data_IF_299446658941
#
_entry.id   IF_299446658941
#
_cell.length_a   1.000
_cell.length_b   1.000
_cell.length_c   1.000
_cell.angle_alpha   90.00
_cell.angle_beta   90.00
_cell.angle_gamma   90.00
#
_symmetry.space_group_name_H-M   'P 1'
#
loop_
_entity.id
_entity.type
_entity.pdbx_description
1 polymer ?
#
# COMPACT_ATOMS: atom_id res chain seq x y z
N UNK A 1 28.18 17.83 -12.70
CA UNK A 1 28.05 17.41 -11.20
C UNK A 1 27.66 18.68 -10.24
N UNK A 2 26.53 19.09 -10.54
CA UNK A 2 26.14 20.60 -9.92
C UNK A 2 26.76 20.68 -8.34
N UNK A 3 27.85 21.80 -8.71
CA UNK A 3 28.10 22.37 -7.63
C UNK A 3 27.53 23.42 -6.54
N UNK A 4 26.12 22.45 -6.43
CA UNK A 4 25.18 23.35 -5.42
C UNK A 4 24.05 22.24 -4.70
N UNK A 5 24.57 21.18 -5.02
CA UNK A 5 23.98 19.54 -4.13
C UNK A 5 24.18 20.09 -2.89
N UNK A 6 23.11 20.07 -1.92
CA UNK A 6 23.39 19.98 -0.38
C UNK A 6 22.57 19.15 0.42
N UNK A 7 22.43 18.76 1.82
CA UNK A 7 21.35 17.85 2.01
C UNK A 7 20.43 17.94 2.53
N UNK A 8 19.99 18.93 1.73
CA UNK A 8 18.13 19.83 1.86
C UNK A 8 17.60 19.04 0.78
N UNK A 9 16.56 18.33 1.16
CA UNK A 9 16.41 17.54 0.40
C UNK A 9 15.01 17.91 0.18
N UNK A 10 13.96 18.90 1.05
CA UNK A 10 12.92 19.43 0.87
C UNK A 10 12.25 20.25 -0.20
N UNK A 11 11.14 20.45 -0.72
CA UNK A 11 10.77 21.05 -1.86
C UNK A 11 10.68 22.64 -1.17
N UNK A 12 10.54 22.33 0.21
CA UNK A 12 10.50 24.01 0.51
C UNK A 12 12.05 25.10 0.57
N UNK A 13 12.93 24.36 -0.29
CA UNK A 13 14.00 25.07 -0.49
C UNK A 13 14.05 26.01 -1.84
N UNK A 14 13.05 25.70 -2.52
CA UNK A 14 12.95 26.73 -4.14
C UNK A 14 11.97 27.34 -3.49
N UNK A 15 11.73 28.25 -4.39
CA UNK A 15 10.36 29.72 -4.64
C UNK A 15 9.36 29.12 -4.46
N UNK A 16 8.58 29.73 -3.42
CA UNK A 16 7.17 28.70 -3.00
C UNK A 16 7.09 27.46 -2.67
N UNK A 17 7.73 26.96 -2.24
CA UNK A 17 7.99 25.32 -1.80
C UNK A 17 6.91 25.20 -0.65
N UNK A 18 6.45 25.80 0.16
CA UNK A 18 5.31 25.52 0.58
C UNK A 18 4.47 25.52 0.31
N UNK A 19 3.79 26.42 -1.26
CA UNK A 19 2.42 26.67 -1.57
C UNK A 19 2.69 25.32 -2.76
N UNK A 20 3.66 25.00 -2.84
CA UNK A 20 4.14 24.02 -4.08
C UNK A 20 3.59 22.86 -3.32
N UNK A 21 4.28 22.59 -2.40
CA UNK A 21 3.95 21.09 -1.56
C UNK A 21 2.58 21.15 -1.21
N UNK A 22 1.61 22.18 -0.71
CA UNK A 22 0.31 21.96 0.13
C UNK A 22 -0.47 21.66 -1.50
N UNK A 23 -0.08 22.06 -2.33
CA UNK A 23 -0.71 21.78 -3.60
C UNK A 23 -0.19 20.73 -3.98
N UNK A 24 0.98 19.75 -4.08
CA UNK A 24 1.13 18.33 -4.33
C UNK A 24 0.39 17.23 -3.30
N UNK A 25 -0.05 18.23 -1.60
CA UNK A 25 -0.63 17.29 -1.20
C UNK A 25 -2.34 17.09 -1.23
N UNK A 26 -2.35 18.28 -1.56
CA UNK A 26 -4.10 18.33 -2.48
C UNK A 26 -3.85 17.21 -3.47
N UNK A 27 -3.10 17.40 -4.37
CA UNK A 27 -3.30 16.87 -5.36
C UNK A 27 -3.17 15.13 -5.45
N UNK A 28 -2.03 14.45 -4.71
CA UNK A 28 -2.25 13.62 -4.34
C UNK A 28 -3.32 12.90 -3.08
N UNK A 29 -3.59 13.75 -2.20
CA UNK A 29 -4.48 13.09 -1.06
C UNK A 29 -6.13 13.43 -1.38
N UNK A 30 -6.36 14.49 -2.51
CA UNK A 30 -7.46 14.49 -2.74
C UNK A 30 -8.21 15.21 -1.33
N UNK A 31 -7.72 15.75 -0.11
CA UNK A 31 -8.28 16.38 0.97
C UNK A 31 -7.24 17.67 1.65
N UNK A 32 -8.00 18.78 2.29
CA UNK A 32 -7.71 19.84 2.98
C UNK A 32 -6.59 20.04 4.40
N UNK A 33 -6.19 17.96 4.26
CA UNK A 33 -5.31 17.75 5.40
C UNK A 33 -4.21 18.55 4.95
N UNK A 34 -3.51 19.74 6.22
CA UNK A 34 -2.28 20.43 6.54
C UNK A 34 -0.90 18.94 6.67
N UNK A 35 -0.01 19.62 6.53
CA UNK A 35 1.51 18.76 5.97
C UNK A 35 1.55 18.81 7.78
N UNK A 36 1.16 19.69 8.87
CA UNK A 36 1.29 19.14 10.29
C UNK A 36 0.17 18.00 10.52
N UNK A 37 -0.78 18.16 10.26
CA UNK A 37 -1.96 16.77 10.12
C UNK A 37 -1.54 15.82 9.73
N UNK A 38 -0.96 16.09 8.35
CA UNK A 38 -0.55 14.44 8.20
C UNK A 38 0.58 14.07 8.84
N UNK A 39 1.56 14.43 8.76
CA UNK A 39 2.74 14.30 10.11
C UNK A 39 2.52 13.83 11.47
N UNK A 40 1.99 14.25 12.20
CA UNK A 40 0.80 13.61 13.44
C UNK A 40 -0.02 12.23 13.21
N UNK A 41 -0.71 12.42 12.14
CA UNK A 41 -1.67 11.02 12.21
C UNK A 41 -0.43 9.92 11.44
N UNK A 42 0.62 10.36 10.75
CA UNK A 42 1.91 9.12 10.67
C UNK A 42 2.47 9.38 11.74
N UNK A 43 2.43 9.86 13.60
CA UNK A 43 3.41 9.78 13.75
C UNK A 43 2.07 9.03 15.15
N UNK A 44 0.99 9.19 14.96
CA UNK A 44 0.08 8.11 15.63
C UNK A 44 -0.04 6.71 15.25
N UNK A 45 0.06 6.40 14.01
CA UNK A 45 -0.08 5.39 13.02
C UNK A 45 0.94 4.50 13.53
N UNK A 46 2.14 4.92 13.45
CA UNK A 46 3.48 4.46 13.79
C UNK A 46 3.15 3.99 14.94
N UNK A 47 2.94 4.73 16.05
CA UNK A 47 2.72 4.23 17.32
C UNK A 47 1.81 2.84 17.63
N UNK A 48 0.72 2.77 16.85
CA UNK A 48 -0.63 2.16 16.81
C UNK A 48 0.02 0.74 16.45
N UNK A 49 0.40 0.55 15.13
CA UNK A 49 1.31 -0.34 14.75
C UNK A 49 2.71 -1.14 15.52
N UNK A 50 3.13 -0.57 15.94
CA UNK A 50 4.21 -1.19 17.16
C UNK A 50 3.94 -1.48 18.04
N UNK A 51 2.41 -1.01 18.49
CA UNK A 51 2.12 -2.18 19.22
C UNK A 51 1.59 -3.27 19.21
N UNK A 52 0.87 -3.31 17.87
CA UNK A 52 0.12 -4.54 17.29
C UNK A 52 1.58 -5.44 16.87
N UNK A 53 2.40 -5.48 15.99
CA UNK A 53 3.83 -5.90 16.24
C UNK A 53 4.18 -6.46 17.12
N UNK A 54 4.20 -5.49 18.62
CA UNK A 54 5.43 -6.10 19.70
C UNK A 54 4.23 -7.66 20.01
N UNK A 55 2.81 -7.45 20.00
CA UNK A 55 1.70 -8.11 20.73
C UNK A 55 2.25 -10.14 19.60
N UNK A 56 2.83 -9.82 18.58
CA UNK A 56 2.71 -11.14 18.07
C UNK A 56 4.31 -11.05 18.03
N UNK A 57 5.24 -10.53 18.04
CA UNK A 57 6.41 -10.32 18.92
C UNK A 57 6.83 -11.37 19.56
N UNK A 58 5.90 -10.55 20.50
CA UNK A 58 6.00 -11.35 22.24
C UNK A 58 5.83 -12.59 21.97
N UNK A 59 4.22 -13.11 21.55
CA UNK A 59 3.64 -14.60 21.21
C UNK A 59 4.46 -15.39 20.61
N UNK A 60 5.27 -15.00 19.50
CA UNK A 60 6.41 -15.45 18.65
C UNK A 60 7.33 -16.32 19.97
N UNK A 61 7.41 -15.62 21.08
CA UNK A 61 9.04 -15.47 22.06
C UNK A 61 9.80 -14.76 21.40
N UNK A 62 9.63 -14.04 20.50
CA UNK A 62 10.76 -12.94 20.37
C UNK A 62 9.99 -11.50 21.34
N UNK A 63 11.09 -11.75 22.74
CA UNK A 63 10.61 -10.49 23.96
C UNK A 63 12.01 -9.60 23.81
N UNK A 64 13.17 -10.03 23.46
CA UNK A 64 14.42 -9.30 23.82
C UNK A 64 14.15 -8.13 22.52
N UNK A 65 15.00 -7.30 22.72
CA UNK A 65 15.58 -5.95 21.71
C UNK A 65 14.49 -4.97 21.08
N UNK A 66 14.61 -4.26 20.18
CA UNK A 66 13.60 -3.60 19.41
C UNK A 66 12.85 -4.28 18.83
N UNK A 67 12.05 -3.84 18.24
CA UNK A 67 11.08 -4.34 17.03
C UNK A 67 11.62 -4.44 15.87
N UNK A 68 12.56 -3.61 15.49
CA UNK A 68 13.24 -3.46 14.51
C UNK A 68 14.34 -4.51 14.28
N UNK A 69 15.10 -4.76 15.59
CA UNK A 69 15.88 -5.91 15.61
C UNK A 69 15.36 -7.27 15.37
N UNK A 70 14.31 -7.24 16.20
CA UNK A 70 13.42 -8.71 16.16
C UNK A 70 13.04 -8.95 14.64
N UNK A 71 12.44 -7.97 13.42
CA UNK A 71 12.17 -8.08 12.44
C UNK A 71 13.69 -8.74 11.78
N UNK A 72 14.37 -7.59 11.96
CA UNK A 72 15.57 -7.84 10.73
C UNK A 72 16.15 -9.25 11.10
N UNK A 73 16.30 -9.73 12.46
CA UNK A 73 16.48 -11.47 13.06
C UNK A 73 15.04 -12.09 11.99
N UNK A 74 14.03 -12.18 11.84
CA UNK A 74 13.49 -13.17 11.21
C UNK A 74 13.47 -13.28 9.84
N UNK A 75 14.12 -11.81 9.44
CA UNK A 75 14.47 -11.01 7.82
C UNK A 75 15.79 -12.34 7.46
N UNK A 76 16.65 -12.23 8.32
CA UNK A 76 17.95 -13.37 8.07
C UNK A 76 17.67 -14.69 8.36
N UNK A 77 16.67 -15.23 8.72
CA UNK A 77 16.29 -16.58 9.02
C UNK A 77 16.24 -17.54 7.47
N UNK A 78 16.76 -18.38 7.21
CA UNK A 78 17.30 -18.71 5.91
C UNK A 78 15.57 -19.73 5.79
N UNK A 79 15.00 -20.53 6.47
CA UNK A 79 13.63 -21.28 6.62
C UNK A 79 12.82 -20.09 5.80
N UNK A 80 12.58 -18.79 6.30
CA UNK A 80 11.71 -17.94 5.56
C UNK A 80 12.64 -17.50 4.11
N UNK A 81 13.18 -17.66 3.69
CA UNK A 81 13.81 -17.08 2.54
C UNK A 81 14.04 -18.23 1.41
N UNK A 82 13.15 -17.82 -0.15
CA UNK A 82 13.59 -18.74 -0.90
C UNK A 82 14.79 -18.65 -1.48
N UNK A 83 15.77 -19.56 -2.15
CA UNK A 83 16.83 -19.58 -2.48
C UNK A 83 17.14 -18.50 -3.49
N UNK A 84 18.43 -17.89 -3.74
CA UNK A 84 18.53 -16.78 -4.72
C UNK A 84 19.10 -17.06 -5.81
N UNK A 85 18.28 -18.37 -6.58
CA UNK A 85 19.03 -19.12 -7.42
C UNK A 85 17.47 -18.53 -8.83
N UNK A 86 17.22 -19.25 -10.01
CA UNK A 86 16.33 -19.31 -10.87
C UNK A 86 15.10 -20.18 -10.59
N UNK A 87 15.65 -21.19 -10.17
CA UNK A 87 14.20 -22.05 -9.32
C UNK A 87 13.65 -21.29 -8.10
N UNK A 88 14.32 -21.21 -7.25
CA UNK A 88 13.89 -20.22 -5.80
C UNK A 88 13.22 -19.26 -6.18
N UNK A 89 13.40 -18.15 -7.67
CA UNK A 89 12.59 -17.46 -8.47
C UNK A 89 11.09 -17.81 -8.26
N UNK A 90 11.00 -18.95 -9.32
CA UNK A 90 10.21 -19.36 -9.50
C UNK A 90 9.46 -20.16 -8.34
N UNK A 91 9.59 -20.75 -7.59
CA UNK A 91 9.04 -20.95 -6.38
C UNK A 91 8.47 -19.56 -5.55
N UNK A 92 8.95 -18.54 -5.51
CA UNK A 92 8.78 -17.62 -4.79
C UNK A 92 7.19 -17.07 -5.64
N UNK A 93 7.35 -17.10 -7.12
CA UNK A 93 6.01 -16.95 -7.72
C UNK A 93 5.02 -17.93 -7.89
N UNK A 94 5.04 -19.38 -7.67
CA UNK A 94 4.68 -20.50 -7.31
C UNK A 94 3.83 -19.85 -5.96
N UNK A 95 4.20 -20.31 -5.29
CA UNK A 95 4.39 -19.42 -3.54
C UNK A 95 2.96 -18.34 -3.45
N UNK A 96 3.18 -17.35 -4.33
CA UNK A 96 2.02 -15.98 -4.51
C UNK A 96 0.95 -16.48 -5.33
N UNK A 97 0.96 -17.47 -6.35
CA UNK A 97 -0.20 -17.85 -7.10
C UNK A 97 -1.44 -18.69 -6.22
N UNK A 98 -0.70 -19.71 -5.19
CA UNK A 98 -0.99 -20.27 -3.99
C UNK A 98 -1.87 -19.26 -3.07
N UNK A 99 -1.00 -18.30 -2.69
CA UNK A 99 -1.94 -17.39 -2.15
C UNK A 99 -2.78 -16.63 -2.84
N UNK A 100 -3.00 -16.47 -3.57
CA UNK A 100 -4.03 -15.54 -4.51
C UNK A 100 -5.30 -16.96 -4.86
N UNK A 101 -4.92 -18.00 -5.01
CA UNK A 101 -5.70 -19.02 -5.21
C UNK A 101 -6.81 -19.11 -3.92
N UNK A 102 -6.08 -19.14 -2.82
CA UNK A 102 -6.49 -19.01 -1.21
C UNK A 102 -7.62 -18.03 -1.32
N UNK A 103 -7.18 -16.86 -1.52
CA UNK A 103 -7.84 -15.40 -1.76
C UNK A 103 -9.46 -15.42 -2.19
N UNK A 104 -9.18 -16.15 -3.61
CA UNK A 104 -9.70 -16.23 -4.52
C UNK A 104 -10.91 -17.04 -4.26
N UNK A 105 -10.86 -18.19 -3.69
CA UNK A 105 -11.31 -19.15 -3.06
C UNK A 105 -12.76 -18.48 -2.05
N UNK A 106 -12.49 -17.81 -1.37
CA UNK A 106 -13.32 -16.99 -0.43
C UNK A 106 -13.80 -15.31 -0.84
N UNK A 107 -13.40 -15.03 -2.00
CA UNK A 107 -13.07 -13.52 -2.51
C UNK A 107 -14.87 -13.07 -2.77
N UNK A 108 -15.71 -14.54 -3.36
CA UNK A 108 -17.35 -13.60 -3.46
C UNK A 108 -18.23 -14.01 -2.19
N UNK A 109 -17.29 -14.03 -0.90
CA UNK A 109 -18.43 -13.42 0.36
C UNK A 109 -17.79 -12.04 0.40
N UNK A 110 -16.99 -11.42 0.24
CA UNK A 110 -16.58 -10.02 0.30
C UNK A 110 -16.89 -9.30 -1.22
N UNK A 111 -17.34 -9.47 -2.01
CA UNK A 111 -17.11 -8.77 -3.56
C UNK A 111 -18.30 -9.40 -4.27
N UNK A 112 -19.24 -8.33 -4.87
CA UNK A 112 -20.32 -8.55 -5.74
C UNK A 112 -19.86 -9.11 -7.51
N UNK A 113 -18.76 -7.94 -7.75
CA UNK A 113 -18.08 -7.98 -8.75
C UNK A 113 -16.95 -8.68 -9.18
N UNK A 114 -16.15 -9.96 -9.24
CA UNK A 114 -15.09 -10.22 -9.25
C UNK A 114 -14.56 -10.02 -11.55
N UNK A 115 -13.54 -9.66 -11.21
CA UNK A 115 -13.32 -8.97 -12.70
C UNK A 115 -12.83 -10.25 -12.95
N UNK A 116 -13.42 -10.40 -14.64
CA UNK A 116 -12.77 -11.78 -15.35
C UNK A 116 -11.65 -11.66 -15.71
N UNK A 117 -10.37 -10.62 -15.84
CA UNK A 117 -9.58 -10.19 -16.41
C UNK A 117 -8.51 -10.97 -15.65
N UNK A 118 -7.02 -11.90 -16.52
CA UNK A 118 -6.36 -12.71 -15.79
C UNK A 118 -5.19 -11.62 -15.25
N UNK A 119 -4.70 -12.61 -13.84
CA UNK A 119 -3.71 -12.02 -13.45
C UNK A 119 -2.63 -12.95 -13.53
N UNK A 120 -1.43 -12.37 -14.11
CA UNK A 120 -0.28 -12.84 -14.40
C UNK A 120 1.12 -12.66 -13.49
N UNK A 121 1.89 -13.19 -12.60
CA UNK A 121 2.74 -12.89 -11.62
C UNK A 121 3.81 -12.94 -12.29
N UNK A 122 5.03 -12.13 -12.46
CA UNK A 122 5.83 -11.70 -13.70
C UNK A 122 7.48 -11.48 -12.88
N UNK A 123 8.18 -12.09 -12.95
CA UNK A 123 9.77 -11.19 -12.45
C UNK A 123 9.62 -10.03 -13.38
N UNK A 124 10.31 -8.88 -12.31
CA UNK A 124 10.97 -7.71 -12.63
C UNK A 124 12.36 -7.86 -13.96
N UNK A 125 12.22 -7.59 -15.24
CA UNK A 125 12.91 -7.57 -15.94
C UNK A 125 13.97 -7.21 -15.37
N UNK A 126 15.78 -7.70 -15.75
CA UNK A 126 17.08 -7.99 -14.98
C UNK A 126 17.51 -6.63 -15.50
N UNK A 127 17.02 -5.87 -16.71
CA UNK A 127 17.62 -4.53 -17.13
C UNK A 127 16.86 -3.37 -16.03
N UNK A 128 16.19 -3.72 -15.49
CA UNK A 128 15.08 -2.88 -15.04
C UNK A 128 15.12 -2.82 -12.99
N UNK A 129 15.37 -4.43 -12.98
CA UNK A 129 15.50 -4.60 -10.95
C UNK A 129 16.42 -3.71 -10.30
N UNK A 130 17.14 -3.07 -10.97
CA UNK A 130 18.33 -2.05 -10.00
C UNK A 130 17.31 -0.52 -9.43
N UNK A 131 16.25 -0.38 -10.74
CA UNK A 131 15.65 1.00 -10.37
C UNK A 131 14.09 0.68 -9.77
N UNK A 132 13.57 -0.73 -10.49
CA UNK A 132 12.25 -1.13 -10.04
C UNK A 132 12.18 -1.16 -8.88
N UNK A 133 10.62 -1.33 -8.20
CA UNK A 133 10.24 -1.31 -6.52
C UNK A 133 10.18 -2.74 -6.28
N UNK A 134 10.20 -2.54 -5.13
CA UNK A 134 9.96 -4.32 -4.68
C UNK A 134 9.02 -5.40 -5.26
N UNK A 135 7.48 -4.52 -5.80
CA UNK A 135 6.46 -5.09 -5.76
C UNK A 135 6.16 -3.97 -7.36
N UNK A 136 5.11 -4.10 -8.47
CA UNK A 136 4.15 -3.38 -9.12
C UNK A 136 3.33 -3.44 -10.08
N UNK A 137 1.84 -3.37 -10.26
CA UNK A 137 1.40 -3.74 -11.04
C UNK A 137 1.13 -2.65 -12.23
N UNK A 138 0.96 -3.65 -13.74
CA UNK A 138 0.47 -3.40 -14.40
C UNK A 138 -1.07 -3.69 -14.99
N UNK A 139 -1.24 -2.76 -15.14
CA UNK A 139 -2.87 -3.20 -15.91
C UNK A 139 -3.42 -3.85 -17.14
N UNK A 140 -4.32 -4.74 -17.46
CA UNK A 140 -4.89 -5.64 -18.53
C UNK A 140 -5.28 -4.66 -19.32
N UNK A 141 -4.85 -4.63 -20.71
CA UNK A 141 -5.34 -4.26 -21.55
C UNK A 141 -6.93 -3.96 -22.20
N UNK A 142 -7.47 -2.77 -22.42
CA UNK A 142 -8.51 -3.08 -22.63
C UNK A 142 -9.57 -3.62 -24.06
N UNK A 143 -8.97 -4.27 -24.89
CA UNK A 143 -8.99 -4.66 -25.68
C UNK A 143 -8.98 -6.21 -25.53
N UNK A 144 -8.33 -6.73 -23.91
CA UNK A 144 -8.26 -8.43 -24.22
C UNK A 144 -6.82 -8.81 -24.42
N UNK A 145 -6.05 -8.02 -25.04
CA UNK A 145 -4.94 -8.73 -25.90
C UNK A 145 -3.27 -9.18 -24.93
N UNK A 146 -3.75 -8.46 -23.92
CA UNK A 146 -2.58 -8.44 -22.13
C UNK A 146 -3.35 -8.63 -21.34
N UNK A 147 -2.65 -9.70 -20.55
CA UNK A 147 -3.58 -9.88 -18.60
C UNK A 147 -2.66 -8.45 -17.88
N UNK A 148 -3.35 -8.44 -16.82
CA UNK A 148 -2.86 -7.73 -15.73
C UNK A 148 -1.83 -8.63 -14.97
N UNK A 149 -0.35 -7.36 -14.69
CA UNK A 149 0.82 -8.91 -14.59
C UNK A 149 0.70 -7.80 -12.79
N UNK A 150 1.25 -8.66 -11.85
CA UNK A 150 2.13 -8.12 -10.89
C UNK A 150 3.25 -8.69 -11.02
N UNK A 151 4.05 -7.52 -11.18
CA UNK A 151 5.57 -7.72 -11.24
C UNK A 151 6.50 -7.83 -9.69
N UNK A 152 6.71 -8.62 -9.70
CA UNK A 152 7.90 -8.89 -8.40
C UNK A 152 9.04 -8.67 -8.89
N UNK A 153 9.83 -8.36 -7.79
CA UNK A 153 11.73 -7.88 -7.65
C UNK A 153 12.25 -9.11 -7.41
N UNK A 154 13.29 -9.88 -7.75
CA UNK A 154 13.41 -10.68 -7.47
C UNK A 154 15.45 -10.61 -7.48
N UNK A 155 15.47 -9.50 -7.21
CA UNK A 155 17.00 -9.18 -7.14
C UNK A 155 17.88 -9.75 -6.30
N UNK A 156 17.13 -9.91 -5.11
CA UNK A 156 17.51 -10.59 -4.53
C UNK A 156 16.16 -11.05 -3.35
N UNK A 157 15.96 -12.20 -3.37
CA UNK A 157 14.91 -12.77 -2.59
C UNK A 157 14.46 -12.92 -1.15
N UNK A 158 15.89 -12.46 -0.45
CA UNK A 158 15.61 -12.17 0.91
C UNK A 158 14.85 -11.10 1.37
N UNK A 159 15.21 -9.58 -0.15
CA UNK A 159 14.39 -8.74 0.07
C UNK A 159 12.65 -8.65 0.27
N UNK A 160 12.30 -10.25 -0.01
CA UNK A 160 11.02 -10.54 0.21
C UNK A 160 10.62 -11.96 0.70
N UNK A 161 11.32 -12.08 2.38
CA UNK A 161 10.66 -13.05 2.59
C UNK A 161 9.26 -13.63 2.81
N UNK A 162 9.31 -15.20 2.73
CA UNK A 162 7.63 -16.21 2.58
C UNK A 162 6.98 -15.15 3.33
N UNK A 163 6.98 -14.92 4.42
CA UNK A 163 5.98 -14.08 5.22
C UNK A 163 5.79 -13.03 5.27
N UNK A 164 6.82 -11.93 4.01
CA UNK A 164 6.07 -10.65 3.67
C UNK A 164 4.93 -10.40 2.30
N UNK A 165 5.41 -11.77 1.54
CA UNK A 165 5.14 -12.02 0.29
C UNK A 165 3.13 -11.79 0.14
N UNK A 166 2.83 -12.34 1.18
CA UNK A 166 0.95 -12.55 0.90
C UNK A 166 0.32 -10.91 1.32
N UNK A 167 1.23 -10.24 1.93
CA UNK A 167 0.73 -8.30 2.08
C UNK A 167 0.43 -8.39 -0.15
N UNK A 168 1.49 -8.30 0.51
CA UNK A 168 2.54 -7.95 -1.50
C UNK A 168 1.18 -8.32 -2.56
N UNK A 169 1.12 -9.66 -2.97
CA UNK A 169 -0.30 -10.50 -3.44
C UNK A 169 -1.51 -9.49 -3.55
N UNK A 170 -1.98 -9.40 -1.95
CA UNK A 170 -3.04 -8.84 -1.50
C UNK A 170 -3.44 -7.03 -2.22
N UNK A 171 -2.27 -6.72 -1.73
CA UNK A 171 -1.82 -4.95 -2.68
C UNK A 171 -1.66 -4.92 -4.23
N UNK A 172 -1.29 -6.06 -4.86
CA UNK A 172 -0.74 -5.74 -6.07
C UNK A 172 -2.14 -6.31 -7.23
N UNK A 173 -2.18 -8.07 -6.57
CA UNK A 173 -3.08 -8.51 -7.12
C UNK A 173 -4.79 -8.20 -6.19
N UNK A 174 -4.64 -9.55 -5.96
CA UNK A 174 -6.44 -9.35 -5.36
C UNK A 174 -6.50 -9.54 -3.92
N UNK A 175 -7.54 -8.32 -3.74
CA UNK A 175 -8.71 -8.11 -3.81
C UNK A 175 -7.69 -6.33 -4.06
N UNK A 176 -6.47 -5.99 -4.60
CA UNK A 176 -5.69 -4.84 -4.65
C UNK A 176 -5.90 -4.18 -5.79
N UNK A 177 -5.04 -3.96 -6.24
CA UNK A 177 -4.49 -3.10 -7.19
C UNK A 177 -5.20 -4.17 -8.67
N UNK A 178 -5.12 -5.18 -9.20
CA UNK A 178 -6.01 -6.38 -10.16
C UNK A 178 -7.21 -6.26 -9.96
N UNK A 179 -7.65 -6.00 -8.79
CA UNK A 179 -8.94 -6.02 -8.65
C UNK A 179 -9.92 -4.45 -8.90
N UNK A 180 -9.11 -3.59 -8.59
CA UNK A 180 -9.62 -2.33 -8.42
C UNK A 180 -9.47 -1.80 -10.14
N UNK A 181 -8.36 -1.70 -10.83
CA UNK A 181 -8.42 -1.44 -12.26
C UNK A 181 -9.29 -2.34 -12.89
N UNK A 182 -9.17 -3.65 -12.80
CA UNK A 182 -9.38 -4.42 -13.86
C UNK A 182 -11.64 -4.06 -13.16
N UNK A 183 -11.74 -4.03 -12.06
CA UNK A 183 -13.42 -3.03 -12.09
C UNK A 183 -13.73 -2.22 -12.92
N UNK A 184 -12.78 -1.49 -12.72
CA UNK A 184 -13.09 -0.25 -13.56
C UNK A 184 -12.72 0.03 -14.96
N UNK A 185 -12.77 -1.26 -15.73
CA UNK A 185 -12.68 -1.37 -17.06
C UNK A 185 -14.24 -1.81 -17.73
N UNK A 186 -14.96 -2.46 -16.43
CA UNK A 186 -16.13 -2.92 -16.57
C UNK A 186 -16.93 -1.99 -16.38
N UNK A 187 -16.86 -0.45 -15.99
CA UNK A 187 -17.76 0.34 -15.76
C UNK A 187 -18.70 0.64 -17.12
N UNK A 188 -19.67 0.71 -17.55
CA UNK A 188 -20.67 1.33 -18.37
C UNK A 188 -20.81 2.82 -18.30
N UNK A 189 -21.45 3.13 -19.96
CA UNK A 189 -22.10 4.07 -20.26
C UNK A 189 -21.53 5.88 -19.32
N UNK A 190 -20.41 5.44 -19.26
CA UNK A 190 -19.51 6.63 -18.76
C UNK A 190 -18.24 7.05 -19.57
N UNK A 191 -17.68 8.44 -19.17
CA UNK A 191 -16.48 8.83 -20.54
C UNK A 191 -15.46 7.95 -19.81
N UNK A 192 -14.36 7.30 -21.02
CA UNK A 192 -13.31 6.85 -20.99
C UNK A 192 -12.21 7.10 -19.82
N UNK A 193 -12.03 8.27 -19.42
CA UNK A 193 -11.28 8.67 -18.57
C UNK A 193 -11.86 8.18 -17.10
N UNK A 194 -12.99 8.25 -16.71
CA UNK A 194 -13.58 7.32 -15.52
C UNK A 194 -13.13 6.26 -15.06
N UNK A 195 -12.67 5.37 -16.32
CA UNK A 195 -11.84 3.80 -16.62
C UNK A 195 -10.43 4.05 -16.16
N UNK A 196 -9.59 5.18 -16.17
CA UNK A 196 -7.87 4.96 -16.40
C UNK A 196 -8.19 6.15 -15.60
N UNK A 197 -8.65 6.79 -14.75
CA UNK A 197 -8.29 8.42 -13.82
C UNK A 197 -7.23 7.95 -12.95
N UNK A 198 -6.39 8.31 -13.00
CA UNK A 198 -4.80 8.16 -11.79
C UNK A 198 -5.20 8.35 -10.53
N UNK A 199 -6.48 8.75 -9.84
CA UNK A 199 -6.34 8.86 -8.37
C UNK A 199 -5.80 8.90 -7.52
N UNK A 200 -4.09 9.00 -7.36
CA UNK A 200 -3.05 7.93 -6.40
C UNK A 200 -3.84 7.59 -4.78
N UNK A 201 -4.27 8.94 -3.97
CA UNK A 201 -4.87 7.75 -2.33
C UNK A 201 -6.20 7.43 -2.82
N UNK A 202 -6.90 7.63 -3.99
CA UNK A 202 -8.40 6.44 -3.65
C UNK A 202 -7.26 4.75 -3.91
N UNK A 203 -6.59 4.71 -5.54
CA UNK A 203 -5.89 3.52 -6.01
C UNK A 203 -4.92 2.80 -4.76
N UNK A 204 -4.52 3.85 -4.71
CA UNK A 204 -3.30 3.64 -3.09
C UNK A 204 -3.74 2.78 -1.99
N UNK A 205 -4.90 3.77 -1.85
CA UNK A 205 -5.79 3.62 -0.54
C UNK A 205 -6.39 2.61 -0.44
N UNK A 206 -7.06 2.07 -1.60
CA UNK A 206 -7.66 0.72 -2.01
C UNK A 206 -6.79 -0.51 -1.70
N UNK A 207 -5.37 -0.18 -2.02
CA UNK A 207 -4.68 -1.69 -2.33
C UNK A 207 -4.18 -1.67 -0.61
N UNK A 208 -3.62 -0.92 0.50
CA UNK A 208 -3.84 -0.83 1.52
C UNK A 208 -5.25 -1.22 2.55
N UNK A 209 -6.32 -0.92 2.22
CA UNK A 209 -7.43 -1.17 2.72
C UNK A 209 -7.78 -2.74 2.62
N UNK A 210 -7.93 -3.28 1.19
CA UNK A 210 -7.26 -4.87 0.70
C UNK A 210 -6.54 -5.46 1.48
N UNK A 211 -5.26 -5.06 1.70
CA UNK A 211 -4.66 -5.62 2.93
C UNK A 211 -4.43 -5.99 4.22
N UNK A 212 -5.50 -4.73 4.51
CA UNK A 212 -6.47 -4.96 6.14
C UNK A 212 -7.55 -5.72 5.75
N UNK A 213 -8.18 -5.47 5.03
CA UNK A 213 -9.45 -6.24 4.96
C UNK A 213 -9.49 -7.94 4.97
N UNK A 214 -8.11 -8.14 4.39
CA UNK A 214 -7.79 -9.48 4.10
C UNK A 214 -7.13 -10.05 5.38
N UNK A 215 -6.70 -9.45 6.53
CA UNK A 215 -6.82 -9.84 8.00
C UNK A 215 -7.97 -9.75 8.83
N UNK A 216 -8.71 -8.79 8.38
CA UNK A 216 -9.78 -8.35 9.98
C UNK A 216 -11.03 -8.77 9.42
N UNK A 217 -11.06 -9.34 8.24
CA UNK A 217 -12.38 -9.66 7.56
C UNK A 217 -12.32 -11.10 7.16
N UNK A 218 -11.42 -11.67 5.71
CA UNK A 218 -11.72 -12.35 5.30
C UNK A 218 -10.66 -13.99 6.25
N UNK A 219 -10.04 -13.48 7.22
CA UNK A 219 -9.20 -14.13 8.24
C UNK A 219 -7.89 -14.98 7.13
N UNK A 220 -7.58 -14.27 6.59
CA UNK A 220 -6.39 -15.00 5.64
C UNK A 220 -5.30 -14.98 6.60
N UNK A 221 -5.06 -14.17 7.64
CA UNK A 221 -3.99 -14.57 8.04
C UNK A 221 -4.09 -15.10 9.82
N UNK A 222 -5.24 -16.07 9.92
CA UNK A 222 -5.80 -16.46 10.98
C UNK A 222 -4.70 -17.37 11.81
N UNK A 223 -4.18 -18.56 10.83
CA UNK A 223 -3.18 -19.22 11.16
C UNK A 223 -1.96 -19.27 11.03
N UNK A 224 -1.64 -18.05 10.88
CA UNK A 224 -0.57 -17.44 10.16
C UNK A 224 0.10 -16.15 10.53
N UNK A 225 0.51 -16.00 11.68
CA UNK A 225 0.84 -14.77 12.76
C UNK A 225 2.44 -14.06 12.29
N UNK A 226 3.40 -14.87 11.72
CA UNK A 226 4.14 -14.26 11.27
C UNK A 226 3.60 -13.51 9.96
N UNK A 227 2.85 -13.94 8.99
CA UNK A 227 1.97 -13.22 7.63
C UNK A 227 1.34 -11.85 8.20
N UNK A 228 0.18 -12.32 9.00
CA UNK A 228 0.53 -11.01 9.59
C UNK A 228 1.39 -9.42 10.54
N UNK A 229 2.58 -9.99 10.64
CA UNK A 229 3.46 -9.09 11.00
C UNK A 229 3.97 -8.72 9.66
N UNK A 230 4.16 -9.44 8.77
CA UNK A 230 4.28 -9.39 7.35
C UNK A 230 3.66 -8.14 7.08
N UNK A 231 2.24 -7.96 7.01
CA UNK A 231 0.91 -7.04 6.80
C UNK A 231 1.48 -5.84 7.49
N UNK A 232 1.57 -6.04 9.39
CA UNK A 232 1.83 -5.06 9.44
C UNK A 232 3.31 -4.01 9.50
N UNK A 233 4.54 -4.64 8.75
CA UNK A 233 5.22 -4.30 8.40
C UNK A 233 5.57 -3.40 7.01
N UNK A 234 4.66 -4.05 6.39
CA UNK A 234 3.97 -3.12 5.20
C UNK A 234 3.34 -2.00 5.35
N UNK A 235 2.56 -1.96 6.49
CA UNK A 235 1.64 -1.18 6.93
C UNK A 235 2.39 0.24 7.95
N UNK A 236 3.44 -0.25 8.50
CA UNK A 236 4.66 0.61 9.39
C UNK A 236 5.25 1.22 8.18
N UNK A 237 5.43 0.95 6.84
CA UNK A 237 6.32 1.08 5.84
C UNK A 237 5.24 2.74 5.15
N UNK A 238 4.16 2.50 5.34
CA UNK A 238 3.18 3.40 4.52
C UNK A 238 2.92 4.40 5.91
N UNK A 239 2.90 4.32 6.59
CA UNK A 239 2.95 5.13 8.06
C UNK A 239 4.15 6.21 8.26
N UNK A 240 4.91 5.40 8.29
CA UNK A 240 6.81 6.07 8.01
C UNK A 240 6.50 7.13 6.87
N UNK A 241 6.19 6.36 5.31
CA UNK A 241 6.04 7.65 4.83
C UNK A 241 5.39 8.91 4.69
N UNK A 242 4.33 8.69 6.34
CA UNK A 242 3.56 10.16 5.98
C UNK A 242 4.51 10.87 6.81
N UNK A 243 5.47 10.60 7.64
CA UNK A 243 6.08 11.15 8.43
C UNK A 243 7.74 11.56 8.03
N UNK A 244 7.72 11.15 6.92
CA UNK A 244 9.07 11.10 6.44
C UNK A 244 8.95 12.19 5.37
N UNK A 245 7.93 12.48 4.44
CA UNK A 245 7.55 13.06 3.18
C UNK A 245 7.33 14.26 4.03
N UNK A 246 6.43 14.51 4.86
CA UNK A 246 6.20 15.84 5.75
C UNK A 246 7.30 16.38 6.04
N UNK A 247 8.07 15.46 6.72
CA UNK A 247 9.52 15.65 7.55
C UNK A 247 10.30 16.71 6.72
N UNK A 248 10.75 16.21 5.64
CA UNK A 248 11.49 16.69 4.71
C UNK A 248 10.68 17.94 3.84
N UNK A 249 9.65 17.83 3.73
CA UNK A 249 9.02 19.08 2.49
C UNK A 249 8.24 20.13 3.62
N UNK A 250 7.69 20.12 5.06
CA UNK A 250 7.72 20.77 5.74
C UNK A 250 8.34 21.34 7.08
N UNK A 251 8.53 20.11 7.73
CA UNK A 251 9.18 20.21 8.88
C UNK A 251 10.83 20.38 8.72
N UNK A 252 11.12 20.00 7.15
CA UNK A 252 12.76 20.42 7.19
C UNK A 252 14.00 19.79 7.28
N UNK A 253 13.47 18.07 7.37
CA UNK A 253 14.72 17.35 7.99
C UNK A 253 15.29 16.90 6.52
N UNK A 254 16.52 16.75 6.85
CA UNK A 254 17.39 16.11 5.95
C UNK A 254 17.46 15.39 5.31
N UNK A 255 17.66 14.81 4.19
CA UNK A 255 17.79 13.47 3.36
C UNK A 255 18.49 12.32 4.13
N UNK A 256 19.60 12.87 5.34
CA UNK A 256 19.84 11.63 6.26
C UNK A 256 18.67 11.61 7.46
N UNK A 257 18.44 12.41 7.62
CA UNK A 257 17.55 12.34 9.22
C UNK A 257 16.02 11.59 8.64
N UNK A 258 16.16 11.69 7.72
CA UNK A 258 14.23 10.92 7.20
C UNK A 258 15.26 9.51 6.81
N UNK A 259 16.18 8.87 6.55
CA UNK A 259 16.78 7.87 6.11
C UNK A 259 17.13 7.41 7.62
N UNK A 260 17.45 7.73 8.50
CA UNK A 260 17.62 7.93 10.06
C UNK A 260 16.22 7.18 10.82
N UNK A 261 15.24 8.17 10.87
CA UNK A 261 13.83 8.11 11.06
C UNK A 261 12.91 6.65 10.43
N UNK A 262 13.33 6.25 9.00
CA UNK A 262 12.94 4.98 8.84
C UNK A 262 13.32 3.60 8.75
N UNK A 263 14.72 3.59 8.76
CA UNK A 263 15.68 2.84 9.45
C UNK A 263 15.07 2.21 10.91
N UNK A 264 14.74 3.42 11.41
CA UNK A 264 14.21 3.06 13.25
C UNK A 264 13.28 2.32 13.41
N UNK A 265 11.93 2.42 12.50
CA UNK A 265 10.69 1.79 12.70
C UNK A 265 10.83 0.65 11.12
N UNK A 266 11.74 0.84 10.16
CA UNK A 266 10.69 -0.36 8.94
C UNK A 266 11.00 -1.79 9.24
N UNK A 267 12.69 -1.98 10.02
CA UNK A 267 13.27 -3.32 9.49
C UNK A 267 14.14 -3.22 7.97
N UNK A 268 13.77 -2.54 7.46
CA UNK A 268 14.18 -2.22 5.75
C UNK A 268 16.18 -2.18 6.07
N UNK A 269 16.31 -2.58 5.17
CA UNK A 269 18.13 -2.20 4.57
C UNK A 269 17.94 -0.57 4.11
N UNK A 270 19.33 -0.44 4.24
CA UNK A 270 20.06 1.00 4.18
C UNK A 270 19.82 1.33 2.77
N UNK A 271 20.02 0.17 2.30
CA UNK A 271 19.98 0.15 0.27
C UNK A 271 18.21 0.83 -0.38
N UNK A 272 17.49 0.09 0.29
CA UNK A 272 16.28 0.05 0.29
C UNK A 272 15.26 1.62 0.63
N UNK A 273 15.89 1.72 1.88
CA UNK A 273 15.28 3.22 2.62
C UNK A 273 15.46 4.46 1.75
N UNK A 274 17.31 4.05 1.72
CA UNK A 274 17.52 5.52 0.84
C UNK A 274 16.85 6.00 -0.91
N UNK A 275 16.84 4.53 -1.22
CA UNK A 275 16.08 4.82 -2.63
C UNK A 275 14.90 5.10 -2.58
N UNK A 276 14.32 4.79 -1.66
CA UNK A 276 12.63 4.87 -1.25
C UNK A 276 12.37 6.58 -0.88
N UNK A 277 13.41 7.23 0.27
CA UNK A 277 13.56 8.72 0.78
C UNK A 277 14.19 9.47 -0.93
N UNK A 278 14.78 9.47 -1.73
CA UNK A 278 15.37 9.80 -2.59
C UNK A 278 14.11 10.19 -3.70
N UNK A 279 13.33 9.15 -3.92
CA UNK A 279 12.17 9.56 -4.57
C UNK A 279 10.96 9.83 -3.98
N UNK A 280 11.46 10.40 -2.93
CA UNK A 280 10.53 11.22 -1.94
C UNK A 280 11.00 12.40 -2.17
N UNK A 281 12.20 12.43 -2.40
CA UNK A 281 13.02 13.90 -2.52
C UNK A 281 12.16 14.61 -3.76
N UNK A 282 12.07 13.77 -4.94
CA UNK A 282 11.61 13.99 -5.98
C UNK A 282 10.21 13.80 -6.37
N UNK A 283 8.91 13.41 -5.59
CA UNK A 283 7.91 13.77 -6.01
C UNK A 283 6.98 13.89 -4.55
N UNK A 284 7.18 14.90 -4.31
CA UNK A 284 6.82 15.17 -3.15
C UNK A 284 5.06 15.09 -2.92
N UNK A 285 4.58 14.42 -1.54
CA UNK A 285 3.54 13.99 -1.10
C UNK A 285 2.47 13.05 -2.00
N UNK A 286 3.22 12.39 -2.97
CA UNK A 286 3.02 11.18 -3.36
C UNK A 286 2.78 10.49 -2.37
N UNK A 287 3.84 10.32 -1.53
CA UNK A 287 3.65 8.62 -0.74
C UNK A 287 2.79 8.68 1.12
N UNK A 288 2.29 10.50 0.78
CA UNK A 288 1.31 10.23 2.40
C UNK A 288 -0.02 9.59 1.18
N UNK A 289 0.03 9.53 0.38
CA UNK A 289 -1.28 8.79 -0.33
C UNK A 289 -1.70 7.73 -0.56
N UNK A 290 -0.82 6.67 0.31
CA UNK A 290 -1.39 5.07 0.77
C UNK A 290 -1.97 5.76 1.83
N UNK A 291 -1.53 5.92 3.02
CA UNK A 291 -1.94 5.67 3.88
C UNK A 291 -2.94 6.54 4.22
N UNK A 292 -2.95 8.23 4.14
CA UNK A 292 -4.34 8.78 4.13
C UNK A 292 -5.55 8.34 3.12
N UNK A 293 -5.12 7.79 2.26
CA UNK A 293 -6.29 6.94 1.79
C UNK A 293 -6.93 6.07 2.36
N UNK A 294 -6.24 5.20 2.28
CA UNK A 294 -6.20 3.55 3.52
C UNK A 294 -7.31 4.01 4.66
N UNK A 295 -6.98 5.25 5.57
CA UNK A 295 -7.52 5.62 6.39
C UNK A 295 -8.93 6.92 6.13
N UNK A 296 -9.01 7.16 5.02
CA UNK A 296 -9.79 7.42 4.20
C UNK A 296 -11.39 6.30 4.05
N UNK A 297 -10.94 5.38 3.33
CA UNK A 297 -11.76 4.55 3.24
C UNK A 297 -12.15 3.72 4.71
N UNK A 298 -11.25 3.71 5.11
CA UNK A 298 -11.77 2.81 6.77
C UNK A 298 -12.83 4.29 7.57
N UNK A 299 -12.29 5.15 7.42
CA UNK A 299 -13.36 5.91 8.02
C UNK A 299 -14.97 5.96 7.25
N UNK A 300 -14.88 6.07 6.16
CA UNK A 300 -16.10 5.90 5.14
C UNK A 300 -16.79 4.68 5.31
N UNK A 301 -16.29 3.62 5.69
CA UNK A 301 -16.55 2.09 5.87
C UNK A 301 -17.26 2.31 7.28
N UNK A 302 -16.29 2.69 8.34
CA UNK A 302 -17.09 2.97 9.89
C UNK A 302 -18.50 3.85 10.07
N UNK A 303 -18.63 4.80 8.95
CA UNK A 303 -20.16 5.66 8.67
C UNK A 303 -20.69 4.87 8.36
N UNK A 304 -20.80 4.39 7.09
CA UNK A 304 -21.61 3.37 6.98
C UNK A 304 -22.36 1.90 7.87
N UNK A 305 -21.31 1.38 8.45
CA UNK A 305 -21.43 0.72 9.33
C UNK A 305 -22.29 1.46 10.51
N UNK A 306 -22.15 2.30 10.90
CA UNK A 306 -22.73 2.77 11.74
C UNK A 306 -24.30 3.51 11.59
N UNK A 307 -24.52 3.80 10.35
CA UNK A 307 -25.72 4.51 9.39
C UNK A 307 -26.44 3.32 9.07
N UNK A 308 -26.06 1.90 8.49
CA UNK A 308 -27.07 1.59 8.46
C UNK A 308 -27.22 -0.10 9.37
N UNK A 309 -26.22 0.10 10.24
CA UNK A 309 -26.26 -0.85 11.43
C UNK A 309 -26.58 -2.68 10.63
N UNK A 310 -27.40 -3.37 10.81
CA UNK A 310 -27.52 -4.64 10.82
C UNK A 310 -27.83 -4.75 9.20
N UNK A 311 -28.05 -3.80 8.45
CA UNK A 311 -28.30 -3.86 7.33
C UNK A 311 -26.84 -3.95 6.16
N UNK A 312 -26.04 -3.35 6.82
CA UNK A 312 -24.62 -2.87 6.25
C UNK A 312 -24.08 -4.51 5.77
N UNK A 313 -24.08 -4.40 4.12
CA UNK A 313 -23.34 -5.13 3.66
C UNK A 313 -21.63 -4.86 3.03
N UNK A 314 -20.79 -5.80 3.22
CA UNK A 314 -19.78 -5.19 2.92
C UNK A 314 -19.64 -5.70 1.22
N UNK A 315 -20.37 -6.29 0.59
CA UNK A 315 -20.12 -6.76 -0.90
C UNK A 315 -20.95 -5.57 -1.31
N UNK A 316 -21.73 -5.15 -0.84
CA UNK A 316 -22.63 -3.91 -1.46
C UNK A 316 -21.47 -1.92 -1.25
N UNK A 317 -20.93 -2.19 -0.13
CA UNK A 317 -20.13 -0.97 0.23
C UNK A 317 -18.82 -1.39 -1.03
N UNK A 318 -18.09 -2.66 -0.82
CA UNK A 318 -17.19 -2.88 -2.16
C UNK A 318 -17.49 -2.77 -3.65
N UNK A 319 -18.89 -3.08 -3.93
CA UNK A 319 -19.30 -2.68 -5.14
C UNK A 319 -19.28 -1.07 -5.25
N UNK A 320 -19.85 -0.77 -4.65
CA UNK A 320 -20.17 0.94 -4.97
C UNK A 320 -18.65 1.60 -4.98
N UNK A 321 -17.96 1.55 -3.82
CA UNK A 321 -16.61 2.03 -4.19
C UNK A 321 -15.80 1.98 -5.91
N UNK A 322 -16.07 -0.04 -5.77
CA UNK A 322 -15.10 0.07 -7.11
C UNK A 322 -15.74 0.45 -8.17
N UNK A 323 -17.10 0.23 -8.51
CA UNK A 323 -17.84 0.05 -9.63
C UNK A 323 -18.15 1.70 -9.81
N UNK A 324 -17.60 2.44 -9.60
CA UNK A 324 -17.91 4.08 -9.43
C UNK A 324 -16.82 4.78 -9.91
N UNK A 325 -15.60 3.48 -10.16
CA UNK A 325 -14.20 3.76 -10.55
C UNK A 325 -13.23 4.89 -10.21
N UNK A 326 -12.13 5.15 -10.05
CA UNK A 326 -11.43 6.02 -9.12
C UNK A 326 -11.81 7.18 -9.38
N UNK A 327 -11.53 8.41 -8.08
CA UNK A 327 -12.38 9.52 -7.95
C UNK A 327 -11.56 10.46 -7.02
N UNK A 328 -11.27 11.66 -6.72
CA UNK A 328 -11.14 12.37 -5.61
C UNK A 328 -12.01 11.59 -4.24
N UNK A 329 -10.98 11.92 -2.83
CA UNK A 329 -11.14 11.02 -1.96
C UNK A 329 -12.41 12.37 -1.90
N UNK A 330 -12.76 13.08 -1.14
CA UNK A 330 -13.86 14.39 -1.20
C UNK A 330 -15.55 13.44 -2.08
N UNK A 331 -14.96 13.37 -3.57
CA UNK A 331 -16.27 12.93 -4.31
C UNK A 331 -16.77 11.54 -3.81
N UNK A 332 -15.37 10.75 -3.55
CA UNK A 332 -15.96 9.51 -3.22
C UNK A 332 -16.84 9.48 -1.65
N UNK A 333 -16.47 10.74 -0.66
CA UNK A 333 -17.40 10.41 0.50
C UNK A 333 -18.68 10.71 -0.01
N UNK A 334 -19.00 11.88 -0.88
CA UNK A 334 -20.15 11.84 -1.56
C UNK A 334 -20.89 11.14 -1.61
N UNK A 335 -20.51 10.26 -2.67
CA UNK A 335 -21.05 9.07 -3.64
C UNK A 335 -21.43 8.16 -2.20
N UNK A 336 -20.14 7.72 -1.51
CA UNK A 336 -21.06 6.88 -0.09
C UNK A 336 -21.71 6.77 0.95
N UNK A 337 -21.97 8.50 0.90
CA UNK A 337 -23.05 9.00 1.59
C UNK A 337 -24.63 9.39 0.82
N UNK A 338 -24.47 9.60 -0.49
CA UNK A 338 -25.25 9.08 -1.24
C UNK A 338 -25.98 7.81 -1.20
N UNK A 339 -25.32 6.97 -1.19
CA UNK A 339 -25.39 5.52 -1.86
C UNK A 339 -25.89 4.69 0.19
N UNK A 340 -25.56 5.70 1.01
CA UNK A 340 -25.75 5.60 2.94
C UNK A 340 -27.31 5.64 2.56
N UNK A 341 -27.52 6.64 2.13
CA UNK A 341 -28.96 7.35 2.23
C UNK A 341 -29.94 6.58 1.36
N UNK A 342 -29.49 6.39 -0.21
CA UNK A 342 -30.21 5.32 -0.68
C UNK A 342 -30.73 4.02 0.19
N UNK A 343 -29.99 3.72 0.72
CA UNK A 343 -30.04 2.03 1.68
C UNK A 343 -30.56 2.38 2.82
N UNK A 344 -31.34 3.21 3.32
CA UNK A 344 -32.04 3.33 4.50
C UNK A 344 -33.19 4.09 4.08
#
# INVERSE_FOLDING_TARGET
>A
LLVTSDHNAGIWRLPQGEDIYRAALRSNNSTNLTADEIHNIGLSEVARIEQEMEVILINQGLVDDSIVSRIRYLMELPEHNFSNTDEGRVQQIDYLNEVNDQLMAVVADYFITIPPQPLEIVRVPEYSQDSAPGGYYQPPAFDGSAPGRFYINQKDTRDNPRWTLPTLMYHEGSPGHHFQISAAQLIKNVPFLRKVSPFSAYTEGWALYSERIASSDMGMYKDDPLGDLGRLQAEMFRAVRLVVDTGMHAKRWSREGAIDYMLSKTGMTEDEVTREIERYVVWPGQATAYKVGQLYILRLRAMAEKELGDDFDIKEFHEMILLNGAMPLEILEESVTSWVNEQK
#
